data_IF_486927880639
#
_entry.id   IF_486927880639
#
_cell.length_a   1.000
_cell.length_b   1.000
_cell.length_c   1.000
_cell.angle_alpha   90.00
_cell.angle_beta   90.00
_cell.angle_gamma   90.00
#
_symmetry.space_group_name_H-M   'P 1'
#
loop_
_entity.id
_entity.type
_entity.pdbx_description
1 polymer ?
#
# COMPACT_ATOMS: atom_id res chain seq x y z
N UNK A 1 37.19 53.00 -12.96
CA UNK A 1 36.72 52.61 -12.03
C UNK A 1 35.65 51.98 -11.94
N UNK A 2 34.89 52.26 -12.99
CA UNK A 2 33.12 52.00 -12.95
C UNK A 2 33.12 50.55 -13.53
N UNK A 3 33.66 50.08 -14.43
CA UNK A 3 33.75 48.75 -14.85
C UNK A 3 34.02 47.60 -13.78
N UNK A 4 34.97 47.63 -13.13
CA UNK A 4 35.46 46.57 -11.86
C UNK A 4 34.51 46.65 -11.14
N UNK A 5 33.46 47.19 -10.39
CA UNK A 5 32.36 47.79 -10.14
C UNK A 5 31.30 47.13 -10.33
N UNK A 6 31.23 46.93 -11.80
CA UNK A 6 30.16 46.20 -12.47
C UNK A 6 30.48 44.94 -12.73
N UNK A 7 31.35 45.03 -12.68
CA UNK A 7 31.46 42.98 -13.02
C UNK A 7 31.83 42.24 -11.24
N UNK A 8 31.79 42.41 -10.76
CA UNK A 8 31.84 42.39 -8.88
C UNK A 8 30.47 42.07 -8.65
N UNK A 9 29.40 43.41 -8.85
CA UNK A 9 28.47 43.07 -8.55
C UNK A 9 27.18 41.80 -9.23
N UNK A 10 27.64 42.04 -10.78
CA UNK A 10 27.46 41.13 -11.77
C UNK A 10 28.00 39.38 -11.42
N UNK A 11 28.82 39.15 -10.89
CA UNK A 11 29.42 37.94 -10.16
C UNK A 11 29.13 37.33 -9.37
N UNK A 12 28.90 38.65 -8.21
CA UNK A 12 28.10 38.34 -6.98
C UNK A 12 26.34 37.78 -7.13
N UNK A 13 25.76 38.65 -7.98
CA UNK A 13 24.55 38.32 -8.59
C UNK A 13 24.47 36.87 -9.07
N UNK A 14 25.50 36.41 -9.87
CA UNK A 14 25.25 34.99 -10.07
C UNK A 14 25.73 33.61 -9.08
N UNK A 15 26.61 34.17 -8.42
CA UNK A 15 26.85 33.61 -6.60
C UNK A 15 25.37 33.28 -6.11
N UNK A 16 24.80 34.22 -5.92
CA UNK A 16 23.39 34.43 -4.92
C UNK A 16 22.62 33.62 -6.13
N UNK A 17 22.32 33.73 -7.08
CA UNK A 17 21.14 32.94 -7.88
C UNK A 17 21.67 31.25 -8.23
N UNK A 18 22.94 31.58 -7.94
CA UNK A 18 23.08 29.98 -8.35
C UNK A 18 23.16 29.11 -6.53
N UNK A 19 23.26 30.00 -5.44
CA UNK A 19 22.88 29.28 -4.11
C UNK A 19 20.84 29.95 -4.26
N UNK A 20 20.58 30.21 -4.44
CA UNK A 20 18.85 29.93 -4.59
C UNK A 20 18.47 28.94 -5.31
N UNK A 21 19.03 28.46 -6.74
CA UNK A 21 18.48 27.42 -7.70
C UNK A 21 19.04 26.01 -7.05
N UNK A 22 20.14 26.12 -6.38
CA UNK A 22 20.47 24.45 -5.54
C UNK A 22 19.62 24.30 -4.56
N UNK A 23 18.90 25.05 -3.78
CA UNK A 23 17.79 24.43 -2.97
C UNK A 23 16.10 23.44 -3.88
N UNK A 24 16.80 22.37 -3.98
CA UNK A 24 15.74 21.12 -4.68
C UNK A 24 15.17 20.61 -3.63
N UNK A 25 14.48 22.02 -3.04
CA UNK A 25 13.26 20.77 -2.12
C UNK A 25 13.05 19.69 -2.62
N UNK A 26 13.22 18.89 -1.61
CA UNK A 26 12.45 17.48 -2.07
C UNK A 26 11.72 17.23 -1.83
N UNK A 27 11.08 16.89 -3.37
CA UNK A 27 9.45 16.96 -3.01
C UNK A 27 8.68 16.15 -2.26
N UNK A 28 8.36 16.68 -1.30
CA UNK A 28 6.84 15.91 -0.17
C UNK A 28 5.61 15.51 -1.16
N UNK A 29 5.58 14.33 -0.98
CA UNK A 29 3.74 14.02 -1.60
C UNK A 29 3.13 13.32 -1.01
N UNK A 30 2.32 14.42 -0.50
CA UNK A 30 1.15 14.25 -0.03
C UNK A 30 0.10 12.86 0.22
N UNK A 31 0.13 12.20 0.52
CA UNK A 31 -0.76 11.00 0.40
C UNK A 31 -1.57 10.80 1.35
N UNK A 32 -3.08 9.74 1.15
CA UNK A 32 -3.91 9.38 2.34
C UNK A 32 -3.38 7.88 2.39
N UNK A 33 -3.90 7.47 3.70
CA UNK A 33 -3.58 6.50 4.47
C UNK A 33 -4.81 5.19 3.62
N UNK A 34 -4.32 4.11 3.04
CA UNK A 34 -4.95 3.27 3.02
C UNK A 34 -4.79 3.31 1.24
N UNK A 35 -3.98 4.34 0.44
CA UNK A 35 -3.48 4.63 -0.77
C UNK A 35 -2.25 3.73 -0.83
N UNK A 36 -2.28 3.33 -2.26
CA UNK A 36 -1.01 2.69 -2.91
C UNK A 36 -0.04 3.96 -3.58
N UNK A 37 1.65 3.89 -3.73
CA UNK A 37 2.19 5.13 -3.95
C UNK A 37 3.42 4.33 -4.59
N UNK A 38 3.48 4.66 -6.07
CA UNK A 38 4.74 4.50 -6.65
C UNK A 38 6.08 5.39 -6.75
N UNK A 39 7.07 4.93 -6.71
CA UNK A 39 8.24 5.83 -7.18
C UNK A 39 9.49 5.12 -7.24
N UNK A 40 10.79 6.07 -7.13
CA UNK A 40 12.03 5.81 -7.24
C UNK A 40 12.75 6.10 -5.78
N UNK A 41 13.34 5.02 -5.36
CA UNK A 41 13.69 5.03 -3.68
C UNK A 41 14.93 6.13 -3.77
N UNK A 42 14.95 7.22 -2.93
CA UNK A 42 15.81 8.14 -2.89
C UNK A 42 15.78 9.24 -3.95
N UNK A 43 15.12 8.99 -5.31
CA UNK A 43 14.94 9.96 -6.39
C UNK A 43 13.37 10.56 -6.76
N UNK A 44 12.13 9.79 -6.59
CA UNK A 44 11.16 10.04 -7.24
C UNK A 44 9.82 9.39 -6.22
N UNK A 45 9.02 10.42 -5.58
CA UNK A 45 7.90 10.01 -4.85
C UNK A 45 8.96 9.22 -3.13
N UNK A 46 10.06 9.86 -2.89
CA UNK A 46 10.47 9.37 -1.97
C UNK A 46 10.12 9.89 -0.33
N UNK A 47 10.02 10.90 -0.63
CA UNK A 47 9.09 11.45 0.17
C UNK A 47 8.13 11.99 0.44
N UNK A 48 6.64 10.86 1.52
CA UNK A 48 5.88 10.81 1.54
C UNK A 48 5.33 11.70 2.83
N UNK A 49 4.19 12.40 2.90
CA UNK A 49 3.63 13.11 4.20
C UNK A 49 2.11 12.56 4.19
N UNK A 50 1.22 11.60 5.65
CA UNK A 50 0.43 10.91 5.41
C UNK A 50 -0.33 11.59 7.14
N UNK A 51 -1.65 12.29 6.54
CA UNK A 51 -2.34 12.64 8.11
C UNK A 51 -2.88 11.72 8.33
N UNK A 52 -2.54 11.69 9.85
CA UNK A 52 -3.13 10.67 10.68
C UNK A 52 -4.66 11.33 11.40
N UNK A 53 -5.52 10.74 10.82
CA UNK A 53 -6.85 11.71 11.36
C UNK A 53 -7.48 10.84 12.79
N UNK A 54 -6.68 9.73 12.61
CA UNK A 54 -7.40 8.54 14.11
C UNK A 54 -5.92 8.54 14.63
N UNK A 55 -5.98 8.44 15.82
CA UNK A 55 -4.66 7.47 16.76
C UNK A 55 -4.48 6.52 17.10
N UNK A 56 -3.31 5.44 16.63
CA UNK A 56 -3.41 4.43 17.03
C UNK A 56 -3.31 3.98 18.41
N UNK A 57 -3.69 2.46 18.51
CA UNK A 57 -3.32 1.67 19.73
C UNK A 57 -2.79 0.33 19.14
N UNK A 58 -2.23 -0.84 20.04
CA UNK A 58 -2.01 -2.44 20.02
C UNK A 58 -2.82 -2.89 19.27
N UNK A 59 -3.82 -2.88 19.15
CA UNK A 59 -5.44 -3.34 18.48
C UNK A 59 -5.21 -2.73 17.09
N UNK A 60 -5.09 -1.74 16.65
CA UNK A 60 -5.38 -0.74 15.38
C UNK A 60 -3.84 0.01 15.00
N UNK A 61 -3.01 -0.35 14.84
CA UNK A 61 -1.75 -0.12 14.66
C UNK A 61 -2.01 0.05 13.26
N UNK A 62 -1.22 1.51 12.79
CA UNK A 62 -0.92 1.89 11.50
C UNK A 62 0.38 0.88 10.77
N UNK A 63 0.34 -0.03 9.21
CA UNK A 63 0.79 -0.91 8.95
C UNK A 63 1.80 0.14 7.94
N UNK A 64 2.65 -0.09 7.65
CA UNK A 64 3.25 0.48 6.26
C UNK A 64 4.80 0.10 5.98
N UNK A 65 4.22 -0.11 4.16
CA UNK A 65 4.98 -1.14 3.79
C UNK A 65 6.04 -0.77 2.62
N UNK A 66 6.98 -1.05 2.49
CA UNK A 66 7.65 -0.73 1.02
C UNK A 66 8.41 -1.65 0.74
N UNK A 67 8.13 -2.03 -1.09
CA UNK A 67 8.39 -3.10 -1.71
C UNK A 67 9.00 -2.81 -2.67
N UNK A 68 10.50 -3.40 -3.19
CA UNK A 68 11.19 -3.18 -4.81
C UNK A 68 9.72 -4.20 -5.76
N UNK A 69 9.83 -3.65 -6.40
CA UNK A 69 9.87 -4.55 -7.52
C UNK A 69 10.63 -5.29 -8.24
N UNK A 70 10.25 -6.90 -7.67
CA UNK A 70 11.09 -8.27 -7.93
C UNK A 70 11.63 -8.24 -9.20
N UNK A 71 12.87 -7.96 -9.52
CA UNK A 71 13.41 -7.99 -11.27
C UNK A 71 13.75 -9.31 -11.16
N UNK A 72 13.79 -10.32 -10.21
CA UNK A 72 14.11 -12.21 -10.29
C UNK A 72 13.76 -12.25 -8.61
N UNK A 73 12.84 -13.54 -8.97
CA UNK A 73 11.95 -14.25 -7.77
C UNK A 73 13.32 -14.45 -6.71
N UNK A 74 14.63 -14.86 -7.58
CA UNK A 74 16.22 -15.61 -6.45
C UNK A 74 16.76 -14.53 -5.77
N UNK A 75 16.59 -13.23 -5.67
CA UNK A 75 17.23 -12.59 -4.55
C UNK A 75 16.55 -12.17 -3.47
N UNK A 76 15.66 -12.87 -3.15
CA UNK A 76 14.51 -12.64 -1.94
C UNK A 76 15.25 -12.49 -0.78
N UNK A 77 16.61 -12.27 -0.73
CA UNK A 77 17.56 -11.67 0.85
C UNK A 77 18.07 -10.58 0.77
N UNK A 78 18.10 -9.77 -0.11
CA UNK A 78 18.86 -8.38 -0.42
C UNK A 78 17.78 -7.33 -0.19
N UNK A 79 17.50 -6.82 1.10
CA UNK A 79 16.45 -5.23 1.15
C UNK A 79 17.22 -4.26 0.07
N UNK A 80 16.70 -3.79 -0.71
CA UNK A 80 16.80 -2.79 -1.66
C UNK A 80 16.58 -1.14 -1.04
N UNK A 81 15.42 -1.35 -0.47
CA UNK A 81 14.81 -0.16 0.15
C UNK A 81 14.78 -0.36 1.72
N UNK A 82 14.83 0.63 2.77
CA UNK A 82 14.72 0.88 3.25
C UNK A 82 13.48 1.58 4.07
N UNK A 83 12.66 2.14 4.72
CA UNK A 83 11.79 3.28 5.55
C UNK A 83 12.03 3.46 6.23
N UNK A 84 11.62 4.72 6.61
CA UNK A 84 12.59 5.82 7.64
C UNK A 84 11.30 6.84 7.74
N UNK A 85 10.82 6.31 9.22
CA UNK A 85 9.54 6.90 9.53
C UNK A 85 9.57 8.15 10.49
N UNK A 86 8.92 9.24 10.43
CA UNK A 86 9.06 10.12 12.25
C UNK A 86 7.54 10.58 11.91
N UNK A 87 7.19 10.62 13.51
CA UNK A 87 6.03 10.88 13.81
C UNK A 87 5.74 11.20 15.66
N UNK A 88 4.64 12.05 15.57
CA UNK A 88 4.57 11.96 16.70
C UNK A 88 3.83 11.21 17.66
N UNK A 89 4.18 10.41 18.72
CA UNK A 89 3.50 9.49 19.85
C UNK A 89 2.76 9.66 20.33
N UNK A 90 1.67 9.19 21.04
CA UNK A 90 0.37 9.33 21.56
C UNK A 90 1.24 9.47 23.30
N UNK A 91 2.45 9.59 23.52
CA UNK A 91 3.18 10.28 24.54
C UNK A 91 3.51 11.48 24.47
N UNK A 92 3.58 12.16 23.14
CA UNK A 92 4.01 13.31 22.55
C UNK A 92 5.22 13.94 22.38
N UNK A 93 5.71 12.41 22.58
CA UNK A 93 7.73 12.45 21.82
C UNK A 93 7.50 12.25 20.35
N UNK A 94 8.26 12.69 19.68
CA UNK A 94 8.84 12.66 18.41
C UNK A 94 9.52 11.34 18.40
N UNK A 95 9.23 10.62 17.59
CA UNK A 95 9.60 9.26 17.48
C UNK A 95 10.07 8.64 15.77
N UNK A 96 11.56 8.56 15.53
CA UNK A 96 12.09 7.87 14.85
C UNK A 96 11.84 6.25 14.72
N UNK A 97 11.16 5.73 13.63
CA UNK A 97 11.51 4.20 13.08
C UNK A 97 11.89 4.09 12.04
N UNK A 98 12.82 2.77 11.88
CA UNK A 98 13.02 2.13 10.51
C UNK A 98 12.67 1.06 10.18
N UNK A 99 12.29 0.88 8.83
CA UNK A 99 11.40 -0.83 8.81
C UNK A 99 12.33 -1.86 9.21
N UNK A 100 11.77 -2.79 9.06
CA UNK A 100 12.60 -4.37 9.43
C UNK A 100 13.10 -4.67 8.10
N UNK A 101 13.94 -6.09 8.29
CA UNK A 101 14.45 -6.57 6.86
C UNK A 101 13.20 -7.38 5.83
N UNK A 102 12.31 -6.78 6.14
CA UNK A 102 10.59 -7.17 5.08
C UNK A 102 10.31 -5.80 4.26
N UNK A 103 10.61 -4.70 5.06
CA UNK A 103 10.53 -3.41 4.59
C UNK A 103 8.77 -2.99 4.98
N UNK A 104 8.63 -3.57 6.32
CA UNK A 104 7.79 -3.25 7.46
C UNK A 104 7.81 -2.58 8.59
N UNK A 105 7.08 -1.59 8.66
CA UNK A 105 6.26 -0.93 9.65
C UNK A 105 5.24 -1.28 10.72
N UNK A 106 5.41 -1.35 12.40
CA UNK A 106 4.18 -1.45 12.57
C UNK A 106 4.25 -0.25 13.69
N UNK A 107 3.00 0.75 13.47
CA UNK A 107 3.07 2.06 14.91
C UNK A 107 1.68 1.72 15.18
N UNK A 108 2.05 1.67 16.43
CA UNK A 108 1.23 1.39 17.65
C UNK A 108 0.55 1.84 18.60
N UNK A 109 1.52 3.35 18.60
CA UNK A 109 1.64 4.86 19.00
C UNK A 109 1.43 5.79 18.58
N UNK A 110 1.28 6.33 17.65
CA UNK A 110 0.97 7.48 16.69
C UNK A 110 0.12 8.36 17.38
N UNK A 111 0.03 9.70 17.96
CA UNK A 111 -1.21 10.42 18.27
C UNK A 111 -2.09 11.16 16.96
N UNK A 112 -3.08 11.22 17.43
CA UNK A 112 -4.26 12.17 16.43
C UNK A 112 -4.11 13.48 17.52
N UNK A 113 -4.44 14.48 16.53
CA UNK A 113 -4.41 15.10 15.08
C UNK A 113 -2.84 15.16 14.90
N UNK A 114 -2.34 14.09 13.62
CA UNK A 114 -0.52 14.16 13.59
C UNK A 114 -0.53 14.02 11.97
N UNK A 115 0.76 13.98 11.87
CA UNK A 115 1.17 13.06 10.29
C UNK A 115 2.68 12.27 10.37
N UNK A 116 2.35 11.48 9.60
CA UNK A 116 3.49 10.82 9.31
C UNK A 116 4.36 10.80 8.37
N UNK A 117 5.72 11.45 8.76
CA UNK A 117 7.12 12.00 7.65
C UNK A 117 7.74 10.68 7.13
N UNK A 118 7.54 10.35 6.21
CA UNK A 118 8.08 8.96 5.52
C UNK A 118 9.10 9.19 4.75
N UNK A 119 10.63 8.30 4.30
CA UNK A 119 11.55 8.21 3.63
C UNK A 119 11.76 6.99 3.18
N UNK A 120 11.73 6.90 1.97
CA UNK A 120 11.70 5.44 1.16
C UNK A 120 13.49 5.76 0.40
N UNK A 121 14.62 4.93 1.13
CA UNK A 121 15.96 4.99 0.92
C UNK A 121 15.95 3.82 0.38
N UNK A 122 16.83 4.10 -0.74
CA UNK A 122 17.83 3.23 -1.20
C UNK A 122 18.97 2.57 -0.68
N UNK A 123 19.11 1.46 -0.41
CA UNK A 123 20.31 -0.04 0.77
C UNK A 123 21.28 0.07 -0.46
N UNK A 124 21.17 -0.17 -1.69
CA UNK A 124 22.03 -0.29 -3.10
C UNK A 124 22.48 0.66 -4.20
N UNK A 125 23.80 0.53 -4.18
CA UNK A 125 23.85 2.01 -4.65
C UNK A 125 24.01 1.88 -6.65
N UNK A 126 23.32 0.71 -6.75
CA UNK A 126 23.63 -0.02 -8.68
C UNK A 126 22.50 0.26 -9.43
N UNK A 127 21.87 1.21 -8.92
CA UNK A 127 20.84 1.71 -10.31
C UNK A 127 19.90 2.20 -9.32
N UNK A 128 18.54 3.01 -10.33
CA UNK A 128 17.26 3.23 -9.53
C UNK A 128 16.67 2.14 -9.11
N UNK A 129 16.12 1.91 -7.55
CA UNK A 129 15.14 1.20 -6.87
C UNK A 129 13.75 1.83 -7.25
N UNK A 130 12.89 1.30 -7.83
CA UNK A 130 11.75 0.83 -8.05
C UNK A 130 10.86 0.30 -7.17
N UNK A 131 9.86 1.29 -6.35
CA UNK A 131 9.12 1.02 -5.43
C UNK A 131 7.26 0.82 -5.66
N UNK A 132 6.98 -0.54 -4.51
CA UNK A 132 5.54 0.02 -4.23
C UNK A 132 5.73 0.08 -3.21
N UNK A 133 4.79 1.59 -2.53
CA UNK A 133 4.55 1.67 -0.86
C UNK A 133 3.21 1.85 -0.51
N UNK A 134 2.77 1.04 0.60
CA UNK A 134 1.36 1.05 0.80
C UNK A 134 1.15 1.10 2.20
N UNK A 135 0.36 1.82 2.77
CA UNK A 135 0.03 2.45 3.56
C UNK A 135 -1.47 1.30 4.01
N UNK A 136 -2.00 1.22 5.47
CA UNK A 136 -3.43 1.29 5.89
C UNK A 136 -2.82 1.09 7.86
N UNK A 137 -4.17 1.15 8.29
CA UNK A 137 -4.70 1.03 9.59
C UNK A 137 -4.85 -0.21 9.92
N UNK A 138 -4.52 -1.38 10.27
CA UNK A 138 -5.01 -2.69 10.42
C UNK A 138 -6.24 -2.71 11.60
N UNK A 139 -7.11 -3.45 11.17
CA UNK A 139 -8.34 -3.70 12.58
C UNK A 139 -9.28 -2.51 12.23
N UNK A 140 -9.18 -1.82 10.80
CA UNK A 140 -10.30 -0.69 10.81
C UNK A 140 -10.84 -0.74 9.61
N UNK A 141 -12.09 -1.01 9.96
CA UNK A 141 -13.46 -1.20 8.58
C UNK A 141 -13.62 0.01 8.03
N UNK A 142 -12.74 1.67 8.04
CA UNK A 142 -12.95 2.62 7.30
C UNK A 142 -11.72 2.75 6.64
N UNK A 143 -10.43 1.76 6.87
CA UNK A 143 -9.56 1.68 5.68
C UNK A 143 -9.37 0.87 4.67
N UNK A 144 -9.67 1.06 3.40
CA UNK A 144 -10.03 0.22 2.60
C UNK A 144 -8.91 0.19 1.36
N UNK A 145 -8.15 -0.70 1.04
CA UNK A 145 -7.05 -0.56 0.76
C UNK A 145 -7.92 -0.91 -1.07
N UNK A 146 -7.84 -0.36 -2.05
CA UNK A 146 -8.15 -0.68 -3.39
C UNK A 146 -7.41 -1.42 -4.45
N UNK A 147 -8.11 -1.97 -4.63
CA UNK A 147 -7.37 -3.52 -5.57
C UNK A 147 -8.10 -3.58 -6.72
N UNK A 148 -7.25 -4.14 -7.91
CA UNK A 148 -7.59 -3.64 -9.53
C UNK A 148 -8.18 -5.32 -9.57
N UNK A 149 -9.63 -5.47 -9.96
CA UNK A 149 -10.01 -6.49 -10.55
C UNK A 149 -8.95 -7.53 -11.36
N UNK A 150 -8.13 -6.42 -12.09
CA UNK A 150 -7.67 -6.70 -13.74
C UNK A 150 -6.10 -7.38 -13.21
N UNK A 151 -5.44 -6.85 -11.70
CA UNK A 151 -4.20 -6.82 -11.70
C UNK A 151 -3.44 -8.21 -10.30
N UNK A 152 -2.87 -8.59 -9.66
CA UNK A 152 -3.09 -9.44 -8.51
C UNK A 152 -2.67 -7.93 -7.58
N UNK A 153 -2.68 -7.95 -6.50
CA UNK A 153 -1.97 -7.39 -5.66
C UNK A 153 -1.36 -8.71 -4.63
N UNK A 154 -0.25 -7.85 -4.57
CA UNK A 154 1.04 -8.79 -3.45
C UNK A 154 1.77 -7.44 -3.08
N UNK A 155 1.51 -7.99 -1.56
CA UNK A 155 1.74 -7.32 -0.52
C UNK A 155 2.23 -8.03 0.43
N UNK A 156 3.54 -7.97 1.28
CA UNK A 156 3.87 -8.51 2.66
C UNK A 156 3.31 -7.86 4.26
N UNK A 157 1.70 -8.19 3.66
CA UNK A 157 0.71 -7.95 5.04
C UNK A 157 1.10 -8.73 5.90
N UNK A 158 1.34 -7.93 7.48
CA UNK A 158 2.02 -8.93 8.53
C UNK A 158 0.61 -9.68 8.96
N UNK A 159 0.87 -10.67 9.40
CA UNK A 159 0.08 -11.42 10.11
C UNK A 159 -0.09 -11.53 11.36
N UNK A 160 0.33 -10.81 12.40
CA UNK A 160 0.23 -10.06 13.82
C UNK A 160 0.98 -8.53 13.95
N UNK A 161 0.26 -8.01 14.63
CA UNK A 161 0.78 -6.48 14.89
C UNK A 161 1.81 -6.63 16.17
N UNK A 162 2.12 -7.92 16.82
CA UNK A 162 2.68 -7.61 18.14
C UNK A 162 3.99 -8.68 17.94
N UNK A 163 5.01 -8.87 16.83
CA UNK A 163 5.89 -9.78 16.75
C UNK A 163 6.88 -9.86 17.87
N UNK A 164 6.75 -10.74 19.03
CA UNK A 164 6.86 -10.84 20.20
C UNK A 164 6.25 -11.39 20.74
N UNK A 165 4.97 -10.76 21.27
CA UNK A 165 4.09 -11.28 22.14
C UNK A 165 3.47 -13.10 21.61
N UNK A 166 4.15 -14.01 22.38
CA UNK A 166 3.76 -15.16 22.25
C UNK A 166 2.77 -15.89 22.62
N UNK A 167 2.01 -14.85 24.22
CA UNK A 167 1.29 -15.85 24.70
C UNK A 167 -0.20 -14.91 24.20
N UNK A 168 -0.27 -13.92 23.80
CA UNK A 168 -1.29 -12.94 22.87
C UNK A 168 -1.17 -12.48 21.92
N UNK A 169 -1.38 -12.73 20.85
CA UNK A 169 -0.91 -12.42 19.83
C UNK A 169 -1.99 -11.43 19.08
N UNK A 170 -1.95 -10.50 18.52
CA UNK A 170 -3.24 -9.26 17.99
C UNK A 170 -2.95 -9.99 16.40
N UNK A 171 -4.19 -10.37 15.77
CA UNK A 171 -4.35 -10.76 14.33
C UNK A 171 -4.40 -9.37 13.88
N UNK A 172 -3.39 -9.34 12.73
CA UNK A 172 -3.55 -7.87 11.57
C UNK A 172 -4.81 -8.64 10.70
N UNK A 173 -5.88 -7.48 10.70
CA UNK A 173 -6.79 -7.35 9.90
C UNK A 173 -7.34 -6.85 8.65
N UNK A 174 -7.13 -6.54 6.91
CA UNK A 174 -6.81 -5.68 6.35
C UNK A 174 -8.29 -5.74 5.56
N UNK A 175 -8.23 -4.23 5.70
CA UNK A 175 -10.06 -4.60 4.52
C UNK A 175 -9.53 -3.87 3.06
N UNK A 176 -9.70 -4.43 2.24
CA UNK A 176 -9.90 -4.05 0.68
C UNK A 176 -11.26 -3.69 0.02
N UNK A 177 -11.20 -3.15 -0.96
CA UNK A 177 -12.41 -2.85 -1.95
C UNK A 177 -11.48 -2.99 -3.39
N UNK A 178 -12.98 -3.38 -3.95
CA UNK A 178 -12.68 -3.33 -5.90
C UNK A 178 -14.15 -3.03 -6.38
N UNK A 179 -13.14 -2.61 -7.58
CA UNK A 179 -14.76 -1.81 -8.08
C UNK A 179 -14.76 -2.81 -9.42
N UNK A 180 -15.96 -3.35 -9.82
CA UNK A 180 -16.16 -4.23 -10.99
C UNK A 180 -16.00 -3.45 -11.85
N UNK A 181 -15.28 -3.63 -13.29
CA UNK A 181 -15.70 -2.97 -14.23
C UNK A 181 -16.93 -3.32 -15.02
N UNK A 182 -17.57 -2.67 -15.92
CA UNK A 182 -19.19 -2.64 -16.58
C UNK A 182 -18.62 -3.78 -17.50
N UNK A 183 -19.95 -5.31 -17.60
CA UNK A 183 -20.27 -6.05 -18.02
C UNK A 183 -19.89 -7.54 -17.34
N UNK A 184 -19.15 -7.50 -16.32
CA UNK A 184 -18.84 -8.56 -15.41
C UNK A 184 -20.15 -8.80 -14.33
N UNK A 185 -20.76 -10.25 -14.36
CA UNK A 185 -21.90 -10.57 -13.39
C UNK A 185 -20.76 -11.16 -12.54
N UNK A 186 -20.02 -11.63 -12.37
CA UNK A 186 -19.19 -12.43 -11.26
C UNK A 186 -18.27 -11.93 -11.15
N UNK A 187 -17.01 -12.14 -9.86
CA UNK A 187 -16.01 -12.20 -9.98
C UNK A 187 -14.98 -13.34 -8.64
N UNK A 188 -14.08 -13.56 -8.70
CA UNK A 188 -13.15 -14.58 -7.78
C UNK A 188 -12.29 -13.88 -6.95
N UNK A 189 -12.09 -13.59 -5.54
CA UNK A 189 -11.13 -13.61 -4.92
C UNK A 189 -9.87 -14.79 -4.75
N UNK A 190 -8.53 -14.62 -4.71
CA UNK A 190 -8.36 -15.58 -4.43
C UNK A 190 -6.93 -14.95 -3.47
N UNK A 191 -7.29 -15.01 -2.40
CA UNK A 191 -6.28 -14.88 -1.46
C UNK A 191 -5.65 -16.37 -0.55
N UNK A 192 -4.29 -15.98 -1.18
CA UNK A 192 -3.04 -17.39 -0.62
C UNK A 192 -2.00 -16.61 0.62
N UNK A 193 -1.86 -17.50 0.97
CA UNK A 193 -0.19 -17.61 2.24
C UNK A 193 0.89 -18.18 2.06
N UNK A 194 1.76 -17.57 1.98
CA UNK A 194 2.78 -18.47 2.31
C UNK A 194 4.07 -18.93 0.78
N UNK A 195 5.20 -19.27 0.99
CA UNK A 195 6.03 -19.23 0.49
C UNK A 195 5.41 -20.55 -1.32
N UNK A 196 4.25 -21.66 0.11
CA UNK A 196 3.58 -22.40 -1.17
C UNK A 196 1.84 -21.58 -1.34
N UNK A 197 1.75 -21.67 -2.14
CA UNK A 197 0.47 -20.92 -2.59
C UNK A 197 -0.17 -21.46 -1.62
N UNK A 198 -0.98 -21.13 -0.29
CA UNK A 198 -1.74 -21.88 -0.05
C UNK A 198 -3.79 -21.13 -0.28
N UNK A 199 -4.50 -21.67 -0.55
CA UNK A 199 -5.54 -20.70 -0.17
C UNK A 199 -6.38 -20.46 1.25
N UNK A 200 -6.55 -19.34 1.43
CA UNK A 200 -6.80 -18.73 2.55
C UNK A 200 -8.11 -18.15 2.55
N UNK A 201 -9.13 -18.39 3.74
CA UNK A 201 -10.42 -17.61 4.07
C UNK A 201 -10.47 -16.17 3.95
N UNK A 202 -11.50 -15.51 3.04
CA UNK A 202 -11.58 -14.22 3.56
C UNK A 202 -12.94 -13.79 3.94
N UNK A 203 -13.09 -12.86 4.49
CA UNK A 203 -14.71 -12.39 5.16
C UNK A 203 -15.10 -11.24 4.00
N UNK A 204 -16.39 -11.22 4.09
CA UNK A 204 -17.10 -10.26 3.17
C UNK A 204 -18.07 -9.80 3.87
N UNK A 205 -18.86 -8.34 3.85
CA UNK A 205 -19.56 -7.83 4.31
C UNK A 205 -21.12 -8.44 4.30
N UNK A 206 -22.06 -9.09 5.67
CA UNK A 206 -23.17 -9.79 5.00
C UNK A 206 -23.95 -8.54 4.36
N UNK A 207 -25.04 -9.24 3.57
CA UNK A 207 -26.16 -8.20 2.78
C UNK A 207 -26.65 -7.22 3.57
N UNK A 208 -27.14 -7.11 4.93
CA UNK A 208 -27.45 -6.18 5.22
C UNK A 208 -26.28 -5.32 6.30
N UNK A 209 -24.86 -5.75 6.09
CA UNK A 209 -23.52 -4.95 6.27
C UNK A 209 -23.59 -5.21 7.86
N UNK A 210 -24.45 -5.64 8.44
CA UNK A 210 -23.98 -5.93 9.67
C UNK A 210 -22.88 -7.07 10.61
N UNK A 211 -22.41 -7.46 9.56
CA UNK A 211 -21.88 -8.83 10.05
C UNK A 211 -20.55 -8.68 8.88
N UNK A 212 -19.93 -9.38 8.93
CA UNK A 212 -18.29 -10.10 8.28
C UNK A 212 -18.81 -11.81 8.15
N UNK A 213 -19.29 -12.10 7.20
CA UNK A 213 -19.51 -13.51 6.67
C UNK A 213 -18.62 -14.35 6.32
N UNK A 214 -17.74 -15.61 6.49
CA UNK A 214 -16.33 -16.26 5.76
C UNK A 214 -16.95 -16.68 4.39
N UNK A 215 -15.88 -16.27 3.57
CA UNK A 215 -15.49 -17.17 2.26
C UNK A 215 -14.28 -17.54 2.10
N UNK A 216 -14.28 -19.09 0.75
CA UNK A 216 -13.35 -19.32 0.68
C UNK A 216 -12.60 -18.45 -0.76
N UNK A 217 -11.56 -18.90 -0.34
CA UNK A 217 -10.52 -17.82 -1.63
C UNK A 217 -11.08 -19.23 -2.78
N UNK A 218 -11.23 -18.55 -4.12
CA UNK A 218 -11.69 -19.06 -5.36
C UNK A 218 -13.21 -18.80 -5.19
N UNK A 219 -13.81 -19.08 -4.16
CA UNK A 219 -15.10 -18.80 -4.36
C UNK A 219 -16.17 -17.66 -5.45
N UNK A 220 -16.64 -18.14 -6.29
CA UNK A 220 -17.17 -17.29 -7.30
C UNK A 220 -18.44 -15.95 -6.68
N UNK A 221 -18.16 -14.49 -6.84
CA UNK A 221 -18.71 -13.77 -5.90
C UNK A 221 -20.22 -12.81 -6.68
N UNK A 222 -21.75 -12.94 -6.59
CA UNK A 222 -22.24 -12.40 -7.60
C UNK A 222 -21.68 -10.74 -7.09
N UNK A 223 -21.99 -10.28 -8.86
CA UNK A 223 -21.58 -8.77 -8.83
C UNK A 223 -22.33 -7.89 -8.15
N UNK A 224 -22.65 -7.18 -6.91
CA UNK A 224 -23.26 -6.52 -6.01
C UNK A 224 -24.02 -5.36 -7.18
N UNK A 225 -25.01 -4.76 -6.79
CA UNK A 225 -25.22 -3.40 -7.68
C UNK A 225 -24.80 -2.69 -7.43
N UNK A 226 -24.16 -2.33 -6.36
CA UNK A 226 -23.22 -1.11 -6.30
C UNK A 226 -21.48 -1.40 -7.17
N UNK A 227 -21.71 -2.78 -7.84
CA UNK A 227 -20.74 -2.79 -7.95
C UNK A 227 -18.89 -2.68 -7.52
N UNK A 228 -19.64 -2.59 -6.28
CA UNK A 228 -18.19 -2.51 -5.22
C UNK A 228 -18.16 -3.86 -4.34
N UNK A 229 -17.06 -4.71 -4.49
CA UNK A 229 -16.90 -5.93 -3.60
C UNK A 229 -16.10 -5.23 -2.58
N UNK A 230 -16.87 -5.39 -1.25
CA UNK A 230 -15.37 -5.08 0.00
C UNK A 230 -15.33 -6.43 0.60
N UNK A 231 -13.98 -6.87 1.00
CA UNK A 231 -14.02 -7.73 1.80
C UNK A 231 -12.45 -7.61 2.99
N UNK A 232 -12.44 -8.56 3.75
CA UNK A 232 -11.11 -8.28 5.41
C UNK A 232 -10.49 -9.38 4.90
N UNK A 233 -9.24 -10.02 4.71
CA UNK A 233 -8.85 -11.10 5.35
C UNK A 233 -7.71 -10.23 6.52
N UNK A 234 -7.68 -11.67 7.38
CA UNK A 234 -7.06 -11.78 8.88
C UNK A 234 -6.21 -12.88 8.60
N UNK A 235 -5.36 -12.85 8.32
CA UNK A 235 -4.08 -14.05 8.25
C UNK A 235 -3.90 -15.12 9.61
N UNK A 236 -4.04 -16.31 9.30
CA UNK A 236 -4.17 -17.01 10.44
C UNK A 236 -2.82 -17.16 11.08
N UNK A 237 -2.33 -16.78 11.88
CA UNK A 237 -1.09 -16.70 12.71
C UNK A 237 -0.82 -18.13 13.13
N UNK A 238 -1.69 -19.73 13.30
CA UNK A 238 -1.38 -21.02 13.59
C UNK A 238 -1.20 -21.36 12.10
N UNK A 239 -1.79 -20.80 11.24
CA UNK A 239 -0.82 -21.67 9.13
C UNK A 239 0.46 -21.92 9.61
N UNK A 240 1.11 -21.12 9.89
CA UNK A 240 2.64 -21.30 9.73
C UNK A 240 3.32 -21.98 10.98
N UNK A 241 3.74 -23.13 11.28
CA UNK A 241 4.60 -24.06 12.08
C UNK A 241 6.08 -23.20 11.85
N UNK A 242 6.10 -23.53 10.33
CA UNK A 242 7.76 -22.54 10.19
C UNK A 242 8.02 -21.20 10.75
N UNK A 243 8.32 -20.89 11.97
CA UNK A 243 8.55 -19.52 12.53
C UNK A 243 9.43 -18.66 11.29
N UNK A 244 9.26 -17.44 11.17
CA UNK A 244 10.43 -16.38 10.80
C UNK A 244 10.43 -16.43 9.38
N UNK A 245 10.33 -16.81 8.12
CA UNK A 245 10.74 -17.26 7.04
C UNK A 245 10.35 -15.95 6.10
N UNK A 246 8.81 -15.82 6.03
CA UNK A 246 8.42 -14.82 5.10
C UNK A 246 6.67 -14.88 5.44
N UNK A 247 6.22 -13.65 6.25
CA UNK A 247 5.13 -13.51 7.27
C UNK A 247 3.98 -12.38 5.78
N UNK A 248 3.81 -13.07 4.94
CA UNK A 248 3.37 -12.40 3.61
C UNK A 248 2.26 -12.53 2.82
N UNK A 249 0.80 -12.01 2.87
CA UNK A 249 -0.29 -12.62 2.21
C UNK A 249 -0.13 -12.04 0.59
N UNK A 250 -0.13 -12.86 -0.26
CA UNK A 250 -0.67 -12.13 -1.66
C UNK A 250 -2.02 -12.61 -1.42
N UNK A 251 -2.44 -11.39 -2.07
CA UNK A 251 -4.00 -11.44 -2.90
C UNK A 251 -4.48 -10.71 -4.03
N UNK A 252 -5.33 -11.76 -4.67
CA UNK A 252 -5.15 -11.71 -5.88
C UNK A 252 -7.02 -11.53 -6.34
N UNK A 253 -7.14 -10.54 -6.97
CA UNK A 253 -8.40 -10.81 -7.19
C UNK A 253 -8.61 -10.82 -8.82
N UNK A 254 -9.35 -11.98 -9.31
CA UNK A 254 -9.52 -12.11 -10.94
C UNK A 254 -11.19 -11.60 -11.05
N UNK A 255 -11.75 -11.03 -11.61
CA UNK A 255 -13.32 -11.13 -12.27
C UNK A 255 -13.46 -11.98 -13.29
N UNK A 256 -14.73 -12.76 -13.54
CA UNK A 256 -14.75 -13.82 -14.55
C UNK A 256 -16.03 -13.27 -15.24
N UNK A 257 -16.02 -12.67 -16.56
CA UNK A 257 -17.06 -12.44 -17.49
C UNK A 257 -18.10 -13.55 -17.98
N UNK A 258 -18.95 -13.50 -16.69
CA UNK A 258 -20.46 -13.98 -17.16
C UNK A 258 -21.01 -14.09 -18.52
N UNK A 259 -20.68 -14.43 -19.72
CA UNK A 259 -20.52 -14.24 -21.03
C UNK A 259 -20.33 -12.97 -21.55
N UNK A 260 -20.31 -12.78 -22.80
CA UNK A 260 -19.80 -11.19 -23.55
C UNK A 260 -21.39 -10.67 -23.46
N UNK A 261 -21.70 -9.39 -23.17
CA UNK A 261 -22.90 -9.00 -23.58
C UNK A 261 -23.16 -9.32 -25.12
N UNK A 262 -24.03 -9.69 -25.51
CA UNK A 262 -24.45 -9.90 -27.33
C UNK A 262 -24.13 -8.20 -28.02
N UNK A 263 -23.13 -8.33 -28.56
CA UNK A 263 -22.92 -6.88 -29.18
C UNK A 263 -24.05 -5.83 -29.36
N UNK A 264 -23.87 -4.37 -28.96
CA UNK A 264 -25.24 -3.60 -29.72
C UNK A 264 -25.79 -3.94 -30.89
N UNK A 265 -27.23 -4.42 -31.01
CA UNK A 265 -27.23 -4.80 -32.24
C UNK A 265 -27.32 -3.76 -33.33
N UNK A 266 -26.76 -3.90 -34.73
CA UNK A 266 -26.09 -2.84 -35.38
C UNK A 266 -27.61 -1.83 -35.66
N UNK A 267 -27.13 -0.50 -35.94
CA UNK A 267 -28.79 0.40 -36.08
C UNK A 267 -28.88 -0.30 -37.60
N UNK A 268 -30.68 0.13 -37.52
CA UNK A 268 -31.36 -0.62 -38.21
C UNK A 268 -30.89 0.04 -39.70
N UNK A 269 -30.49 -0.80 -40.83
CA UNK A 269 -30.11 -0.26 -42.18
C UNK A 269 -30.76 0.48 -42.64
N UNK A 270 -30.75 2.00 -42.71
CA UNK A 270 -31.92 2.83 -43.42
C UNK A 270 -31.82 1.73 -44.79
N UNK A 271 -33.32 1.41 -45.16
CA UNK A 271 -34.08 0.91 -46.64
C UNK A 271 -33.35 2.76 -47.08
N UNK A 272 -32.41 2.29 -48.11
CA UNK A 272 -32.41 3.56 -49.24
C UNK A 272 -33.55 2.40 -50.32
N UNK A 273 -34.65 3.69 -50.51
CA UNK A 273 -35.49 3.82 -51.64
C UNK A 273 -34.93 4.94 -52.66
#
# INVERSE_FOLDING_TARGET
MVWKFVVLVALACFFIQGWFINLTSAEVLSTSMCDEVHGFAGEYNSNLEIPIQYGTSTTEAVVLIAQSFEMDSKFTTSNWIELNVSYQSTSGKQVMRVSDGYGIIILSDVASPSKLNISVQRLRPDGPAPFRFLSFQANRPTCFIEVSPQNAFMAPLPTILNPGANANPILSTVFFKAQLPDGYSKATIDVTTGLTPTPHDFNMPSPDGMKWDPHRSGDPIEAPPSRLITFSVTPDSKANPLGQATPYLPVSIRTVLANPLPPPSPPPRRAVH
#
